data_IF_931232674064
#
_entry.id   IF_931232674064
#
_cell.length_a   1.000
_cell.length_b   1.000
_cell.length_c   1.000
_cell.angle_alpha   90.00
_cell.angle_beta   90.00
_cell.angle_gamma   90.00
#
_symmetry.space_group_name_H-M   'P 1'
#
loop_
_entity.id
_entity.type
_entity.pdbx_description
1 polymer ?
#
# COMPACT_ATOMS: atom_id res chain seq x y z
N UNK A 1 -19.22 19.94 1.89
CA UNK A 1 -20.29 19.40 2.37
C UNK A 1 -20.57 18.06 2.06
N UNK A 2 -22.11 17.39 2.13
CA UNK A 2 -22.73 16.69 2.34
C UNK A 2 -22.37 15.50 0.63
N UNK A 3 -22.75 16.28 0.09
CA UNK A 3 -22.99 16.05 -1.64
C UNK A 3 -21.70 16.20 -2.02
N UNK A 4 -20.19 16.99 -1.64
CA UNK A 4 -19.01 16.61 -2.13
C UNK A 4 -18.85 15.18 -1.25
N UNK A 5 -18.91 15.06 -0.12
CA UNK A 5 -18.66 14.12 0.51
C UNK A 5 -19.11 12.54 -0.07
N UNK A 6 -20.36 12.41 -0.11
CA UNK A 6 -20.99 11.26 -1.05
C UNK A 6 -20.09 10.84 -2.84
N UNK A 7 -19.91 12.14 -3.33
CA UNK A 7 -19.24 11.95 -4.00
C UNK A 7 -17.82 11.66 -4.44
N UNK A 8 -17.23 11.81 -3.34
CA UNK A 8 -15.57 11.33 -3.07
C UNK A 8 -15.72 9.78 -2.15
N UNK A 9 -16.77 9.63 -1.74
CA UNK A 9 -16.94 7.63 -1.66
C UNK A 9 -17.32 7.14 -2.59
N UNK A 10 -17.87 7.85 -3.80
CA UNK A 10 -18.46 7.18 -4.37
C UNK A 10 -17.11 7.02 -6.06
N UNK A 11 -15.98 7.98 -5.62
CA UNK A 11 -14.63 7.44 -5.93
C UNK A 11 -13.96 6.61 -5.64
N UNK A 12 -13.71 6.53 -4.04
CA UNK A 12 -12.98 5.42 -3.71
C UNK A 12 -13.82 3.87 -4.04
N UNK A 13 -14.89 3.91 -3.90
CA UNK A 13 -15.66 2.69 -4.29
C UNK A 13 -15.27 2.32 -6.21
N UNK A 14 -15.09 3.32 -7.06
CA UNK A 14 -14.88 3.27 -8.11
C UNK A 14 -13.97 3.20 -8.72
N UNK A 15 -12.47 3.19 -7.52
CA UNK A 15 -11.41 3.13 -8.06
C UNK A 15 -10.76 3.96 -8.67
N UNK A 16 -11.44 5.49 -8.51
CA UNK A 16 -11.08 6.56 -9.36
C UNK A 16 -9.95 7.59 -8.42
N UNK A 17 -9.82 6.88 -7.64
CA UNK A 17 -8.52 7.81 -6.73
C UNK A 17 -7.17 7.40 -6.68
N UNK A 18 -6.08 7.95 -6.96
CA UNK A 18 -5.01 7.33 -7.03
C UNK A 18 -4.15 7.37 -5.85
N UNK A 19 -3.74 6.64 -5.46
CA UNK A 19 -2.77 6.90 -3.97
C UNK A 19 -1.33 6.65 -4.39
N UNK A 20 -0.63 7.34 -4.14
CA UNK A 20 0.93 6.37 -3.90
C UNK A 20 1.52 6.54 -2.41
N UNK A 21 1.97 6.02 -1.91
CA UNK A 21 2.78 5.37 -0.68
C UNK A 21 3.92 5.33 -0.71
N UNK A 22 5.21 5.83 -0.04
CA UNK A 22 6.79 5.63 0.26
C UNK A 22 6.40 4.54 1.23
N UNK A 23 7.34 3.89 1.15
CA UNK A 23 8.01 3.05 2.40
C UNK A 23 9.25 2.27 2.32
N UNK A 24 10.08 2.29 2.73
CA UNK A 24 11.39 1.49 3.38
C UNK A 24 11.09 0.09 3.56
N UNK A 25 11.51 -0.92 2.29
CA UNK A 25 11.90 -2.32 2.54
C UNK A 25 13.09 -2.42 3.55
N UNK A 26 12.65 -4.09 4.14
CA UNK A 26 14.13 -4.47 4.99
C UNK A 26 14.63 -5.47 4.06
N UNK A 27 15.66 -5.08 3.10
CA UNK A 27 16.84 -6.16 2.53
C UNK A 27 16.39 -5.59 0.69
N UNK A 28 17.17 -5.82 0.10
CA UNK A 28 17.68 -4.96 -1.31
C UNK A 28 16.28 -5.79 -2.42
N UNK A 29 15.99 -5.02 -3.10
CA UNK A 29 14.88 -5.90 -4.12
C UNK A 29 15.94 -5.53 -5.69
N UNK A 30 16.19 -6.75 -6.50
CA UNK A 30 16.74 -7.06 -8.04
C UNK A 30 15.74 -6.36 -9.27
N UNK A 31 14.45 -6.25 -8.66
CA UNK A 31 13.73 -5.67 -9.81
C UNK A 31 13.46 -4.52 -9.37
N UNK A 32 13.10 -3.56 -10.90
CA UNK A 32 12.81 -2.13 -10.64
C UNK A 32 11.47 -1.95 -10.59
N UNK A 33 10.62 -2.31 -10.44
CA UNK A 33 8.86 -2.53 -10.67
C UNK A 33 8.30 -3.69 -10.95
N UNK A 34 7.23 -3.62 -10.23
CA UNK A 34 6.14 -5.11 -10.71
C UNK A 34 4.77 -4.56 -10.26
N UNK A 35 3.87 -5.98 -10.69
CA UNK A 35 2.91 -5.67 -9.67
C UNK A 35 2.20 -7.19 -9.20
N UNK A 36 2.22 -6.89 -7.93
CA UNK A 36 1.41 -7.92 -6.65
C UNK A 36 0.41 -8.43 -6.58
N UNK A 37 0.15 -9.27 -7.36
CA UNK A 37 -1.11 -9.79 -7.11
C UNK A 37 -1.70 -10.87 -6.39
N UNK A 38 -2.09 -10.83 -5.06
CA UNK A 38 -2.25 -11.44 -4.18
C UNK A 38 -3.33 -11.39 -3.28
N UNK A 39 -4.77 -11.97 -3.16
CA UNK A 39 -5.72 -12.31 -2.73
C UNK A 39 -5.60 -12.26 -1.11
N UNK A 40 -6.14 -11.40 -0.33
CA UNK A 40 -5.80 -10.93 0.96
C UNK A 40 -7.41 -11.54 1.58
N UNK A 41 -7.21 -12.22 3.36
CA UNK A 41 -8.44 -12.13 4.16
C UNK A 41 -7.53 -11.77 5.37
N UNK A 42 -8.58 -11.86 6.33
CA UNK A 42 -8.23 -11.63 7.94
C UNK A 42 -8.17 -13.32 8.15
N UNK A 43 -7.16 -12.76 9.10
CA UNK A 43 -6.84 -14.37 10.08
C UNK A 43 -7.71 -14.72 11.25
N UNK A 44 -8.45 -15.58 10.66
CA UNK A 44 -9.83 -15.45 11.92
C UNK A 44 -8.79 -15.71 13.26
N UNK A 45 -7.95 -16.64 13.35
CA UNK A 45 -7.01 -17.22 14.51
C UNK A 45 -6.34 -16.12 14.94
N UNK A 46 -5.38 -15.02 14.76
CA UNK A 46 -5.02 -14.15 14.97
C UNK A 46 -5.47 -12.77 14.43
N UNK A 47 -6.11 -12.19 14.33
CA UNK A 47 -6.63 -11.00 14.01
C UNK A 47 -6.00 -9.65 14.92
N UNK A 48 -5.62 -8.78 14.06
CA UNK A 48 -6.31 -8.19 12.98
C UNK A 48 -5.41 -8.70 11.37
N UNK A 49 -4.43 -9.64 12.02
CA UNK A 49 -3.49 -10.23 10.86
C UNK A 49 -4.11 -10.81 9.65
N UNK A 50 -3.90 -10.40 8.45
CA UNK A 50 -4.40 -10.51 7.47
C UNK A 50 -3.01 -12.13 6.42
N UNK A 51 -4.05 -12.74 5.79
CA UNK A 51 -2.75 -13.14 5.06
C UNK A 51 -3.42 -14.03 3.63
N UNK A 52 -2.34 -14.43 3.00
CA UNK A 52 -3.07 -14.55 1.31
C UNK A 52 -3.93 -16.11 1.23
N UNK A 53 -4.62 -15.60 0.67
CA UNK A 53 -5.30 -16.83 0.63
C UNK A 53 -6.29 -16.93 -0.54
N UNK A 54 -5.82 -17.71 -1.97
CA UNK A 54 -6.49 -18.15 -3.29
C UNK A 54 -8.30 -18.51 -2.95
N UNK A 55 -8.60 -19.55 -1.99
CA UNK A 55 -9.62 -19.72 -2.01
C UNK A 55 -10.95 -18.78 -1.11
N UNK A 56 -10.58 -18.12 -0.51
CA UNK A 56 -11.40 -17.09 -0.18
C UNK A 56 -11.18 -15.73 0.51
N UNK A 57 -10.06 -15.40 -0.54
CA UNK A 57 -9.50 -13.92 -0.04
C UNK A 57 -10.23 -13.26 -1.17
N UNK A 58 -10.36 -11.57 -0.71
CA UNK A 58 -10.80 -10.99 -1.86
C UNK A 58 -9.25 -10.18 -2.70
N UNK A 59 -9.82 -10.25 -3.78
CA UNK A 59 -9.20 -9.97 -4.61
C UNK A 59 -7.79 -8.39 -4.31
N UNK A 60 -6.71 -8.37 -4.16
CA UNK A 60 -6.06 -7.11 -3.82
C UNK A 60 -4.71 -7.21 -4.47
N UNK A 61 -4.47 -5.89 -5.73
CA UNK A 61 -3.49 -5.85 -6.52
C UNK A 61 -2.51 -4.44 -5.82
N UNK A 62 -1.48 -4.19 -5.90
CA UNK A 62 -0.19 -3.55 -5.57
C UNK A 62 0.85 -3.14 -6.56
N UNK A 63 0.58 -2.33 -7.42
CA UNK A 63 1.56 -1.48 -8.93
C UNK A 63 3.03 -1.28 -7.15
N UNK A 64 3.98 -1.33 -7.74
CA UNK A 64 5.41 -0.76 -7.08
C UNK A 64 6.39 -0.43 -7.89
N UNK A 65 7.38 0.87 -7.49
CA UNK A 65 8.31 1.09 -8.39
C UNK A 65 9.62 1.13 -7.39
N UNK A 66 10.77 0.86 -7.65
CA UNK A 66 12.13 0.93 -6.69
C UNK A 66 12.46 2.53 -7.27
N UNK A 67 12.62 3.15 -5.53
CA UNK A 67 13.12 4.65 -5.83
C UNK A 67 14.61 4.22 -5.62
N UNK A 68 15.38 3.97 -4.61
CA UNK A 68 16.84 3.79 -4.28
C UNK A 68 16.91 2.46 -3.34
N UNK A 69 18.32 2.48 -3.13
CA UNK A 69 18.71 1.42 -2.80
C UNK A 69 19.99 2.11 -1.31
N UNK A 70 19.31 2.04 -0.28
CA UNK A 70 20.27 2.40 0.99
C UNK A 70 20.33 1.79 2.30
N UNK A 71 22.39 1.67 2.62
CA UNK A 71 22.30 0.69 3.73
C UNK A 71 21.58 -0.99 3.71
N UNK A 72 21.45 -1.55 3.02
CA UNK A 72 20.78 -2.61 2.73
C UNK A 72 19.30 -2.80 2.61
N UNK A 73 18.80 -1.69 2.55
CA UNK A 73 17.09 -1.01 2.25
C UNK A 73 17.05 -0.79 1.00
N UNK A 74 16.05 -1.02 0.64
CA UNK A 74 14.86 -0.61 -0.21
C UNK A 74 13.91 0.77 -0.56
N UNK A 75 13.75 1.67 -0.97
CA UNK A 75 12.76 2.62 -0.77
C UNK A 75 12.16 2.54 -1.96
N UNK A 76 10.53 2.40 -1.71
CA UNK A 76 9.59 2.37 -2.87
C UNK A 76 8.95 3.06 -2.60
N UNK A 77 8.02 3.28 -3.91
CA UNK A 77 6.77 4.12 -3.98
C UNK A 77 5.73 2.74 -4.59
N UNK A 78 4.45 2.71 -3.66
CA UNK A 78 3.49 1.83 -4.00
C UNK A 78 2.21 2.46 -3.95
N UNK A 79 1.59 1.93 -5.14
CA UNK A 79 0.48 2.25 -5.99
C UNK A 79 -0.92 1.47 -5.56
N UNK A 80 -1.39 1.23 -4.51
CA UNK A 80 -2.08 0.00 -4.76
C UNK A 80 -3.97 0.56 -5.31
N UNK A 81 -3.90 -0.39 -6.47
CA UNK A 81 -5.14 -0.43 -6.79
C UNK A 81 -6.30 -0.81 -5.86
N UNK A 82 -6.16 -1.81 -5.24
CA UNK A 82 -7.30 -2.30 -4.32
C UNK A 82 -6.87 -1.43 -3.27
N UNK A 83 -7.34 -1.61 -1.91
CA UNK A 83 -7.50 -1.34 -0.77
C UNK A 83 -7.63 -2.04 0.55
N UNK A 84 -7.27 -2.91 0.37
CA UNK A 84 -7.61 -3.83 1.67
C UNK A 84 -6.49 -3.76 2.88
N UNK A 85 -7.06 -3.87 4.02
CA UNK A 85 -6.50 -3.92 5.21
C UNK A 85 -5.18 -4.59 5.25
N UNK A 86 -3.85 -4.17 5.69
CA UNK A 86 -2.70 -4.03 6.06
C UNK A 86 -2.26 -4.82 4.15
N UNK A 87 -3.29 -4.74 2.97
CA UNK A 87 -2.58 -4.69 1.80
C UNK A 87 -0.98 -4.44 1.48
N UNK A 88 -0.59 -3.46 1.78
CA UNK A 88 1.22 -3.01 1.29
C UNK A 88 1.79 -4.02 2.05
N UNK A 89 1.45 -4.07 3.45
CA UNK A 89 2.39 -4.43 4.17
C UNK A 89 2.48 -6.21 4.20
N UNK A 90 1.12 -6.67 3.79
CA UNK A 90 1.42 -7.97 3.43
C UNK A 90 1.98 -8.61 2.61
N UNK A 91 1.59 -7.41 0.88
CA UNK A 91 2.40 -8.11 -0.26
C UNK A 91 3.73 -7.90 -0.03
N UNK A 92 4.63 -6.39 0.97
CA UNK A 92 5.91 -6.41 0.81
C UNK A 92 6.25 -7.81 1.44
N UNK A 93 5.68 -8.58 2.47
CA UNK A 93 6.28 -9.17 2.91
C UNK A 93 6.18 -10.74 2.30
N UNK A 94 4.89 -11.19 2.09
CA UNK A 94 5.17 -12.82 1.56
C UNK A 94 6.20 -12.65 0.65
N UNK A 95 6.03 -14.54 1.25
CA UNK A 95 7.29 -14.80 -0.01
C UNK A 95 6.67 -14.76 -1.60
N UNK A 96 5.32 -14.97 -1.63
CA UNK A 96 4.96 -14.51 -3.32
C UNK A 96 4.81 -13.28 -4.19
N UNK A 97 4.92 -12.41 -2.67
CA UNK A 97 5.26 -10.64 -3.03
C UNK A 97 5.98 -10.51 -3.15
N UNK A 98 6.85 -9.37 -2.31
CA UNK A 98 7.91 -8.82 -2.55
C UNK A 98 9.23 -9.76 -1.92
N UNK A 99 8.60 -10.22 -0.42
CA UNK A 99 9.57 -10.89 0.20
C UNK A 99 10.52 -10.26 1.14
N UNK A 100 10.08 -9.37 1.66
CA UNK A 100 11.01 -8.17 1.51
C UNK A 100 10.22 -7.75 2.57
N UNK A 101 9.93 -7.32 3.64
CA UNK A 101 8.83 -6.91 4.73
C UNK A 101 8.95 -4.93 4.93
N UNK A 102 7.87 -4.52 5.29
CA UNK A 102 8.86 -2.85 5.55
C UNK A 102 9.47 -2.62 6.92
N UNK A 103 10.31 -2.36 6.89
CA UNK A 103 11.01 -1.40 8.38
C UNK A 103 10.08 -1.06 9.44
N UNK A 104 10.16 -1.92 10.25
CA UNK A 104 9.25 -1.88 11.35
C UNK A 104 8.46 -2.29 11.58
N UNK A 105 7.89 -3.33 10.70
CA UNK A 105 6.83 -3.73 10.59
C UNK A 105 6.31 -4.70 11.26
N UNK A 106 5.39 -4.16 13.04
CA UNK A 106 6.03 -5.45 13.92
C UNK A 106 4.93 -6.92 13.53
N UNK A 107 4.18 -6.75 12.72
CA UNK A 107 3.06 -8.24 12.70
C UNK A 107 3.50 -9.15 11.43
N UNK A 108 4.47 -8.44 10.57
CA UNK A 108 4.73 -9.06 9.01
C UNK A 108 6.61 -9.22 9.50
N UNK A 109 6.98 -8.50 9.66
CA UNK A 109 8.44 -8.18 9.86
C UNK A 109 9.16 -7.92 11.37
N UNK A 110 10.04 -7.30 11.32
CA UNK A 110 10.66 -6.89 12.44
C UNK A 110 10.45 -5.63 13.49
N UNK A 111 10.04 -5.33 14.14
CA UNK A 111 9.76 -4.18 15.34
C UNK A 111 11.15 -3.56 14.76
N UNK A 112 10.78 -2.09 15.01
CA UNK A 112 11.79 -1.14 14.99
C UNK A 112 10.90 0.50 15.83
N UNK A 113 11.56 1.64 15.50
CA UNK A 113 11.12 2.63 16.05
C UNK A 113 9.45 2.92 15.48
N UNK A 114 9.26 2.77 14.23
CA UNK A 114 8.20 3.04 13.52
C UNK A 114 7.70 2.24 12.42
N UNK A 115 6.72 2.29 11.97
CA UNK A 115 6.57 1.33 10.63
C UNK A 115 6.78 2.52 9.65
N UNK A 116 7.70 1.92 8.70
CA UNK A 116 8.29 3.24 7.46
C UNK A 116 7.72 3.12 6.68
N UNK A 117 5.99 3.32 6.59
CA UNK A 117 4.94 3.55 5.88
C UNK A 117 4.42 4.82 5.87
N UNK A 118 4.16 5.62 4.49
CA UNK A 118 3.92 6.76 4.71
C UNK A 118 2.65 6.59 3.09
N UNK A 119 1.44 7.30 3.34
CA UNK A 119 0.84 7.56 2.39
C UNK A 119 1.01 9.12 1.66
N UNK A 120 1.98 8.87 0.75
CA UNK A 120 2.94 10.39 0.38
C UNK A 120 2.04 11.46 -0.54
N UNK A 121 0.68 10.91 -1.42
CA UNK A 121 0.39 11.55 -2.56
C UNK A 121 -1.20 10.93 -2.57
N UNK A 122 -2.29 11.61 -2.70
CA UNK A 122 -3.63 11.48 -3.00
C UNK A 122 -3.74 12.46 -3.88
N UNK A 123 -4.13 11.29 -5.26
CA UNK A 123 -4.89 12.31 -6.34
C UNK A 123 -5.96 11.88 -6.85
N UNK A 124 -7.47 13.07 -6.86
CA UNK A 124 -8.59 12.95 -6.92
C UNK A 124 -9.00 13.71 -7.43
N UNK A 125 -10.46 13.46 -8.66
CA UNK A 125 -11.21 14.38 -8.92
C UNK A 125 -12.25 14.90 -7.88
N UNK A 126 -12.09 16.61 -8.32
CA UNK A 126 -13.12 17.26 -7.06
C UNK A 126 -14.68 17.08 -7.92
N UNK A 127 -15.39 17.03 -6.93
CA UNK A 127 -16.25 16.52 -7.42
C UNK A 127 -17.29 17.60 -7.62
N UNK A 128 -17.39 18.69 -7.64
CA UNK A 128 -18.04 20.10 -7.58
C UNK A 128 -16.92 20.85 -9.21
N UNK A 129 -15.74 20.91 -9.19
CA UNK A 129 -14.98 21.77 -9.71
C UNK A 129 -14.45 20.94 -11.07
N UNK A 130 -14.70 19.54 -11.10
CA UNK A 130 -14.26 18.72 -11.96
C UNK A 130 -12.88 18.87 -12.21
N UNK A 131 -12.06 19.80 -11.27
CA UNK A 131 -10.29 19.37 -11.66
C UNK A 131 -9.59 18.13 -10.77
N UNK A 132 -8.39 17.57 -11.48
CA UNK A 132 -7.69 16.78 -10.59
C UNK A 132 -7.20 17.68 -9.40
N UNK A 133 -7.43 16.92 -8.17
CA UNK A 133 -6.30 17.42 -7.39
C UNK A 133 -5.22 16.20 -6.68
N UNK A 134 -4.34 16.90 -6.30
CA UNK A 134 -3.44 16.13 -5.83
C UNK A 134 -2.42 16.61 -4.12
N UNK A 135 -2.81 15.99 -3.38
CA UNK A 135 -2.22 15.69 -2.20
C UNK A 135 -0.80 15.42 -1.80
N UNK A 136 0.15 16.38 -1.65
CA UNK A 136 1.34 15.57 -1.68
C UNK A 136 1.88 15.85 0.20
N UNK A 137 2.65 15.02 0.57
CA UNK A 137 3.21 14.91 2.16
C UNK A 137 3.97 14.15 2.38
N UNK A 138 5.00 14.60 1.96
CA UNK A 138 6.68 13.97 2.55
C UNK A 138 7.04 13.20 4.13
N UNK A 139 7.99 12.31 3.26
CA UNK A 139 8.00 11.08 4.62
C UNK A 139 8.87 11.62 4.91
N UNK A 140 8.91 10.99 6.28
CA UNK A 140 10.10 11.66 7.29
C UNK A 140 11.77 10.48 7.18
N UNK A 141 11.41 9.19 6.25
CA UNK A 141 12.34 8.66 6.37
C UNK A 141 13.02 8.92 4.59
#
# INVERSE_FOLDING_TARGET
DEETYVKLQSQFIKRTIKKRYVALLDGILEANDGIIDLPLRVDLDDRPRQLVCYEHGKPAQTKWEKIEVRNNQTLVYFYPITGRTHQLRVHASHELGLKTPIVGDDLYGSKANRLHLHAESLTFIHPVSKEELTITTAAEF
#
